data_IF_810720453015
#
_entry.id   IF_810720453015
#
_cell.length_a   1.000
_cell.length_b   1.000
_cell.length_c   1.000
_cell.angle_alpha   90.00
_cell.angle_beta   90.00
_cell.angle_gamma   90.00
#
_symmetry.space_group_name_H-M   'P 1'
#
loop_
_entity.id
_entity.type
_entity.pdbx_description
1 polymer ?
#
# COMPACT_ATOMS: atom_id res chain seq x y z
N UNK A 1 -13.67 19.58 -4.17
CA UNK A 1 -13.32 18.45 -3.49
C UNK A 1 -13.39 17.36 -3.85
N UNK A 2 -12.50 16.58 -4.48
CA UNK A 2 -12.95 14.97 -5.03
C UNK A 2 -13.84 13.82 -4.06
N UNK A 3 -14.78 13.52 -4.28
CA UNK A 3 -15.78 11.97 -3.27
C UNK A 3 -14.56 10.83 -3.50
N UNK A 4 -14.41 10.31 -1.94
CA UNK A 4 -13.50 9.33 -1.84
C UNK A 4 -14.74 8.14 -0.92
N UNK A 5 -13.93 6.61 -0.95
CA UNK A 5 -14.97 5.92 -0.48
C UNK A 5 -13.75 5.95 0.83
N UNK A 6 -14.24 5.91 2.07
CA UNK A 6 -13.02 5.71 3.43
C UNK A 6 -14.19 5.15 4.28
N UNK A 7 -13.94 4.52 5.68
CA UNK A 7 -13.84 3.90 6.76
C UNK A 7 -13.71 4.20 7.91
N UNK A 8 -14.04 4.42 8.63
CA UNK A 8 -13.77 4.98 10.20
C UNK A 8 -14.11 3.72 11.24
N UNK A 9 -13.25 3.37 12.27
CA UNK A 9 -13.82 2.52 13.18
C UNK A 9 -15.45 1.91 13.74
N UNK A 10 -16.04 2.91 13.48
CA UNK A 10 -17.36 3.30 14.07
C UNK A 10 -18.27 2.78 12.92
N UNK A 11 -18.05 2.26 11.69
CA UNK A 11 -18.71 2.59 10.44
C UNK A 11 -18.27 0.70 10.21
N UNK A 12 -19.86 0.53 9.75
CA UNK A 12 -19.77 -0.77 9.50
C UNK A 12 -19.62 -1.63 7.41
N UNK A 13 -19.49 0.04 7.44
CA UNK A 13 -19.09 -0.16 5.28
C UNK A 13 -18.68 1.13 5.14
N UNK A 14 -17.77 1.11 4.11
CA UNK A 14 -17.38 2.79 3.49
C UNK A 14 -18.43 3.36 3.13
N UNK A 15 -17.88 4.70 3.65
CA UNK A 15 -19.01 6.05 3.30
C UNK A 15 -18.72 6.72 2.25
N UNK A 16 -18.90 7.87 2.12
CA UNK A 16 -18.48 9.13 1.03
C UNK A 16 -18.08 10.17 2.02
N UNK A 17 -16.76 10.45 1.81
CA UNK A 17 -16.23 11.75 2.39
C UNK A 17 -15.91 12.99 1.14
N UNK A 18 -16.07 13.96 1.32
CA UNK A 18 -15.46 15.15 0.38
C UNK A 18 -13.74 15.28 0.80
N UNK A 19 -13.05 14.83 -0.19
CA UNK A 19 -11.59 15.56 0.53
C UNK A 19 -10.87 16.18 -0.43
N UNK A 20 -9.74 17.17 0.22
CA UNK A 20 -8.97 18.08 0.03
C UNK A 20 -7.28 17.20 0.07
N UNK A 21 -7.26 16.43 -0.91
CA UNK A 21 -5.98 15.43 -0.47
C UNK A 21 -4.24 16.33 -0.84
N UNK A 22 -4.70 18.17 -0.71
CA UNK A 22 -3.55 18.54 -0.47
C UNK A 22 -3.65 19.22 1.19
N UNK A 23 -4.60 19.60 1.07
CA UNK A 23 -4.72 19.89 2.91
C UNK A 23 -4.84 18.92 4.25
N UNK A 24 -4.95 17.82 3.45
CA UNK A 24 -5.23 16.78 4.66
C UNK A 24 -6.89 17.05 5.24
N UNK A 25 -7.65 17.31 4.62
CA UNK A 25 -9.06 17.89 5.43
C UNK A 25 -9.61 16.72 4.41
N UNK A 26 -11.17 16.64 5.27
CA UNK A 26 -12.32 15.90 4.94
C UNK A 26 -13.51 16.97 5.56
N UNK A 27 -14.61 17.00 4.55
CA UNK A 27 -15.89 17.04 4.89
C UNK A 27 -16.43 15.64 4.88
N UNK A 28 -17.18 15.86 6.08
CA UNK A 28 -17.99 15.17 6.87
C UNK A 28 -19.88 15.20 7.40
N UNK A 29 -20.86 14.62 6.96
CA UNK A 29 -22.09 15.20 7.38
C UNK A 29 -21.79 17.10 7.88
N UNK A 30 -21.45 17.59 6.55
CA UNK A 30 -21.39 19.42 6.48
C UNK A 30 -20.19 19.77 7.21
N UNK A 31 -19.23 19.54 7.94
CA UNK A 31 -18.43 20.13 8.84
C UNK A 31 -17.29 19.38 8.25
N UNK A 32 -16.34 20.42 8.26
CA UNK A 32 -14.77 20.10 8.13
C UNK A 32 -13.81 19.72 9.11
N UNK A 33 -13.53 18.58 9.05
CA UNK A 33 -12.42 17.75 10.36
C UNK A 33 -10.86 17.59 9.42
N UNK A 34 -10.37 17.33 10.33
CA UNK A 34 -8.90 16.99 10.13
C UNK A 34 -8.46 16.02 10.35
N UNK A 35 -7.59 15.39 9.71
CA UNK A 35 -7.70 13.72 9.25
C UNK A 35 -7.24 13.07 11.07
N UNK A 36 -6.36 13.51 11.82
CA UNK A 36 -6.38 13.32 13.53
C UNK A 36 -7.66 13.09 14.17
N UNK A 37 -9.12 14.17 13.53
CA UNK A 37 -10.41 14.10 14.16
C UNK A 37 -11.05 12.76 14.10
N UNK A 38 -10.40 11.61 13.24
CA UNK A 38 -11.29 10.62 12.80
C UNK A 38 -10.60 9.24 13.15
N UNK A 39 -11.13 8.20 14.02
CA UNK A 39 -10.83 7.33 13.84
C UNK A 39 -10.56 5.99 12.77
N UNK A 40 -9.61 6.01 11.60
CA UNK A 40 -9.71 5.48 10.73
C UNK A 40 -9.75 4.06 10.63
N UNK A 41 -9.98 3.62 9.74
CA UNK A 41 -10.21 2.06 9.57
C UNK A 41 -9.85 1.55 8.04
N UNK A 42 -9.48 0.64 7.61
CA UNK A 42 -8.74 0.08 6.31
C UNK A 42 -10.42 0.20 5.33
N UNK A 43 -9.70 0.89 3.96
CA UNK A 43 -10.69 1.55 3.09
C UNK A 43 -11.44 0.08 2.65
N UNK A 44 -10.98 -0.95 2.91
CA UNK A 44 -11.72 -2.35 1.92
C UNK A 44 -11.37 -3.32 3.09
N UNK A 45 -12.13 -4.49 2.88
CA UNK A 45 -11.46 -5.87 4.06
C UNK A 45 -11.47 -6.71 3.15
N UNK A 46 -11.05 -6.84 1.49
CA UNK A 46 -10.88 -8.06 0.71
C UNK A 46 -9.30 -8.50 0.75
N UNK A 47 -9.36 -9.35 0.31
CA UNK A 47 -7.58 -9.96 0.21
C UNK A 47 -6.58 -8.53 -0.67
N UNK A 48 -5.98 -8.82 0.34
CA UNK A 48 -4.13 -8.03 -0.25
C UNK A 48 -3.00 -9.02 -0.91
N UNK A 49 -3.09 -8.22 -2.12
CA UNK A 49 -1.90 -9.42 -2.75
C UNK A 49 -0.95 -8.34 -3.20
N UNK A 50 0.13 -8.41 -2.73
CA UNK A 50 1.33 -7.77 -3.51
C UNK A 50 2.06 -7.89 -4.46
N UNK A 51 2.42 -7.43 -5.04
CA UNK A 51 3.57 -7.67 -6.35
C UNK A 51 5.23 -7.41 -6.17
N UNK A 52 6.20 -8.37 -6.32
CA UNK A 52 7.34 -8.44 -6.50
C UNK A 52 7.68 -7.89 -7.74
N UNK A 53 9.09 -6.94 -7.36
CA UNK A 53 9.82 -6.80 -9.16
C UNK A 53 9.17 -6.11 -10.52
N UNK A 54 8.49 -5.30 -9.83
CA UNK A 54 7.36 -4.18 -10.91
C UNK A 54 8.13 -3.39 -10.86
N UNK A 55 8.72 -2.56 -10.50
CA UNK A 55 9.37 -1.38 -10.69
C UNK A 55 11.11 -1.56 -11.18
N UNK A 56 11.45 -1.14 -12.16
CA UNK A 56 12.74 -1.48 -13.52
C UNK A 56 13.90 -0.83 -12.40
N UNK A 57 13.72 0.06 -11.31
CA UNK A 57 14.83 -0.15 -10.33
C UNK A 57 14.72 -1.24 -9.52
N UNK A 58 13.99 -1.43 -8.66
CA UNK A 58 13.98 -2.82 -8.36
C UNK A 58 14.25 -4.07 -9.12
N UNK A 59 13.62 -4.36 -9.89
CA UNK A 59 14.80 -4.90 -11.05
C UNK A 59 16.21 -5.52 -11.30
N UNK A 60 16.41 -3.99 -11.50
CA UNK A 60 17.92 -3.91 -11.84
C UNK A 60 18.83 -3.71 -10.35
N UNK A 61 18.35 -3.43 -9.14
CA UNK A 61 18.73 -3.47 -7.90
C UNK A 61 19.02 -5.59 -7.71
N UNK A 62 18.20 -6.42 -8.20
CA UNK A 62 17.79 -7.40 -8.04
C UNK A 62 19.25 -8.39 -8.93
N UNK A 63 19.12 -7.70 -9.96
CA UNK A 63 20.00 -8.28 -10.95
C UNK A 63 21.65 -7.65 -10.57
N UNK A 64 22.10 -6.86 -9.79
CA UNK A 64 22.96 -6.22 -9.29
C UNK A 64 23.58 -7.11 -8.11
N UNK A 65 22.67 -7.87 -7.70
CA UNK A 65 22.76 -8.74 -6.16
C UNK A 65 23.61 -10.20 -6.73
N UNK A 66 23.72 -10.25 -8.00
CA UNK A 66 24.81 -11.16 -7.82
C UNK A 66 24.35 -13.03 -7.75
N UNK A 67 22.90 -12.72 -7.35
CA UNK A 67 22.27 -14.05 -7.00
C UNK A 67 21.88 -15.11 -8.61
N UNK A 68 23.39 -15.73 -9.12
CA UNK A 68 23.02 -16.88 -10.12
C UNK A 68 22.74 -15.92 -11.72
N UNK A 69 21.99 -16.44 -12.85
CA UNK A 69 21.69 -15.48 -13.65
C UNK A 69 20.68 -15.25 -13.42
N UNK A 70 20.39 -14.35 -12.89
CA UNK A 70 19.05 -13.73 -12.63
C UNK A 70 18.10 -13.41 -14.34
N UNK A 71 16.57 -14.12 -14.49
CA UNK A 71 16.32 -13.82 -15.48
C UNK A 71 14.82 -13.32 -15.21
N UNK A 72 15.12 -12.17 -15.42
CA UNK A 72 13.25 -11.33 -15.43
C UNK A 72 12.38 -12.38 -15.28
N UNK A 73 11.16 -12.35 -14.05
CA UNK A 73 10.05 -12.75 -14.02
C UNK A 73 9.44 -13.19 -15.36
N UNK A 74 9.09 -13.64 -16.39
CA UNK A 74 7.54 -14.20 -16.93
C UNK A 74 6.54 -13.50 -16.38
N UNK A 75 6.28 -13.74 -15.55
CA UNK A 75 4.78 -13.47 -14.71
C UNK A 75 5.07 -12.80 -14.05
N UNK A 76 3.88 -12.19 -12.97
CA UNK A 76 4.15 -11.04 -12.11
C UNK A 76 4.14 -12.21 -10.55
N UNK A 77 5.25 -11.65 -10.15
CA UNK A 77 5.80 -12.44 -8.49
C UNK A 77 4.83 -11.88 -7.46
N UNK A 78 3.56 -12.65 -7.00
CA UNK A 78 2.89 -12.73 -6.05
C UNK A 78 3.35 -13.25 -4.71
N UNK A 79 2.64 -12.49 -3.78
CA UNK A 79 2.87 -12.43 -2.36
C UNK A 79 1.58 -11.67 -1.59
N UNK A 80 0.67 -12.96 -0.61
CA UNK A 80 -0.89 -12.33 0.30
C UNK A 80 0.06 -11.60 1.77
N UNK A 81 -0.86 -10.32 1.86
CA UNK A 81 -0.56 -9.65 3.00
C UNK A 81 -1.69 -10.18 4.17
N UNK A 82 -2.00 -11.26 4.77
CA UNK A 82 -2.86 -11.70 5.70
C UNK A 82 -3.07 -10.56 6.49
N UNK A 83 -4.68 -10.93 7.03
CA UNK A 83 -5.26 -9.83 7.57
C UNK A 83 -4.77 -9.26 8.96
N UNK A 84 -3.92 -9.97 9.82
CA UNK A 84 -2.69 -9.70 10.64
C UNK A 84 -2.55 -8.86 10.76
N UNK A 85 -2.05 -8.46 9.36
CA UNK A 85 -0.95 -7.50 8.94
C UNK A 85 -1.12 -6.32 8.76
N UNK A 86 -2.82 -5.67 8.25
CA UNK A 86 -3.31 -4.57 8.30
C UNK A 86 -3.93 -3.48 9.45
N UNK A 87 -3.38 -2.56 9.27
CA UNK A 87 -3.51 -1.04 10.14
C UNK A 87 -4.06 -0.26 8.94
N UNK A 88 -4.62 0.76 9.51
CA UNK A 88 -5.46 1.60 8.72
C UNK A 88 -4.60 3.12 9.25
N UNK A 89 -5.09 4.51 8.62
CA UNK A 89 -4.18 5.58 8.64
C UNK A 89 -3.69 6.14 10.41
N UNK A 90 -2.86 6.33 10.59
CA UNK A 90 -2.42 6.76 12.20
C UNK A 90 -2.42 5.43 12.89
N UNK A 91 -2.72 4.20 12.62
CA UNK A 91 -2.36 3.66 13.52
C UNK A 91 -0.56 3.21 13.51
N UNK A 92 -0.44 2.75 14.59
CA UNK A 92 1.21 2.07 14.70
C UNK A 92 1.26 1.07 14.17
N UNK A 93 2.87 1.00 13.56
CA UNK A 93 3.22 0.00 12.70
C UNK A 93 4.54 0.04 14.36
N UNK A 94 4.27 -1.44 14.12
CA UNK A 94 5.23 -2.38 15.36
C UNK A 94 6.77 -2.74 15.18
N UNK A 95 7.72 -2.16 15.97
CA UNK A 95 9.02 -3.28 15.27
C UNK A 95 8.94 -4.35 15.82
N UNK A 96 9.27 -5.61 15.67
CA UNK A 96 9.63 -6.91 17.06
C UNK A 96 10.62 -6.29 17.42
N UNK A 97 10.83 -7.08 19.01
CA UNK A 97 11.69 -7.13 20.02
C UNK A 97 12.85 -7.86 19.17
N UNK A 98 12.70 -8.78 18.45
CA UNK A 98 14.15 -8.89 17.71
C UNK A 98 14.60 -8.51 16.57
N UNK A 99 14.48 -6.97 16.17
CA UNK A 99 14.42 -6.51 14.76
C UNK A 99 15.12 -4.95 15.38
N UNK A 100 15.82 -4.51 14.76
CA UNK A 100 16.39 -2.89 15.18
C UNK A 100 15.82 -1.67 14.53
N UNK A 101 14.93 -2.28 12.84
CA UNK A 101 14.52 -1.43 11.84
C UNK A 101 13.94 -2.38 11.04
N UNK A 102 12.82 -1.51 10.60
CA UNK A 102 12.00 -2.15 9.18
C UNK A 102 12.02 -1.11 8.19
N UNK A 103 11.62 -1.99 6.75
CA UNK A 103 11.72 -0.91 5.60
C UNK A 103 10.16 -0.65 5.22
N UNK A 104 10.14 0.12 4.69
CA UNK A 104 8.88 0.76 4.11
C UNK A 104 8.84 0.39 2.93
N UNK A 105 7.36 0.09 2.23
CA UNK A 105 6.96 -0.70 0.84
C UNK A 105 6.12 0.32 0.41
N UNK A 106 6.25 1.80 0.07
CA UNK A 106 5.16 2.82 -0.91
C UNK A 106 4.59 1.84 -1.95
N UNK A 107 3.68 1.57 -2.09
CA UNK A 107 3.02 0.90 -3.39
C UNK A 107 1.64 1.36 -3.41
N UNK A 108 1.32 1.80 -4.59
CA UNK A 108 -0.02 2.25 -5.48
C UNK A 108 -1.50 0.97 -5.00
N UNK A 109 -2.36 0.85 -4.49
CA UNK A 109 -3.14 0.39 -3.89
C UNK A 109 -4.10 0.18 -5.64
N UNK A 110 -4.82 -1.28 -6.09
CA UNK A 110 -5.55 -1.36 -7.07
C UNK A 110 -6.85 -2.02 -6.09
N UNK A 111 -7.97 -1.35 -5.99
CA UNK A 111 -8.72 -1.78 -5.16
C UNK A 111 -10.04 -2.33 -6.43
N UNK A 112 -10.20 -3.54 -6.19
CA UNK A 112 -11.31 -3.85 -6.92
C UNK A 112 -12.91 -3.69 -6.94
N UNK A 113 -13.49 -3.66 -8.00
CA UNK A 113 -15.01 -3.04 -7.58
C UNK A 113 -15.84 -4.63 -8.30
N UNK A 114 -15.02 -5.36 -8.82
CA UNK A 114 -16.06 -6.34 -9.13
C UNK A 114 -15.04 -7.75 -9.25
N UNK A 115 -15.62 -9.13 -9.25
CA UNK A 115 -14.53 -10.26 -9.32
C UNK A 115 -14.04 -9.20 -10.95
N UNK A 116 -13.37 -10.34 -10.85
CA UNK A 116 -11.97 -10.28 -12.13
C UNK A 116 -11.51 -11.81 -12.28
N UNK A 117 -11.59 -12.13 -13.60
CA UNK A 117 -11.17 -13.44 -13.70
C UNK A 117 -10.77 -13.50 -15.12
N UNK A 118 -9.07 -14.13 -15.44
CA UNK A 118 -8.99 -13.95 -17.02
C UNK A 118 -9.18 -12.61 -17.97
N UNK A 119 -8.97 -11.40 -17.08
CA UNK A 119 -9.41 -10.35 -18.03
C UNK A 119 -8.56 -9.71 -18.80
N UNK A 120 -8.69 -9.00 -20.10
CA UNK A 120 -8.19 -8.58 -21.10
C UNK A 120 -7.48 -7.45 -20.62
N UNK A 121 -6.41 -7.02 -20.81
CA UNK A 121 -5.61 -5.75 -20.92
C UNK A 121 -6.65 -4.77 -20.91
N UNK A 122 -7.46 -4.79 -22.37
CA UNK A 122 -8.21 -3.90 -23.02
C UNK A 122 -9.44 -3.14 -22.16
N UNK A 123 -10.23 -4.37 -21.25
CA UNK A 123 -10.84 -4.05 -20.50
C UNK A 123 -10.46 -3.90 -18.41
N UNK A 124 -9.49 -4.15 -18.20
CA UNK A 124 -8.88 -4.21 -17.34
C UNK A 124 -9.26 -3.18 -16.00
N UNK A 125 -9.09 -1.90 -16.48
CA UNK A 125 -9.40 -0.44 -15.74
C UNK A 125 -11.07 -0.61 -15.49
N UNK A 126 -11.75 -1.11 -16.30
CA UNK A 126 -13.60 -1.84 -15.64
C UNK A 126 -13.57 -2.44 -14.44
N UNK A 127 -13.02 -3.45 -13.94
CA UNK A 127 -12.75 -3.92 -12.94
C UNK A 127 -12.62 -3.21 -11.67
N UNK A 128 -11.40 -1.97 -12.09
CA UNK A 128 -11.31 -1.19 -11.17
C UNK A 128 -12.44 -0.05 -9.85
N UNK A 129 -12.45 0.19 -8.75
CA UNK A 129 -12.87 0.69 -8.08
C UNK A 129 -12.18 2.04 -7.91
N UNK A 130 -11.22 2.24 -7.70
CA UNK A 130 -10.02 3.38 -7.52
C UNK A 130 -8.80 2.71 -7.03
N UNK A 131 -8.33 3.45 -6.19
CA UNK A 131 -6.87 3.58 -5.89
C UNK A 131 -6.68 4.28 -4.16
N UNK A 132 -6.32 3.21 -3.56
CA UNK A 132 -5.20 3.16 -1.97
C UNK A 132 -4.22 3.32 -1.68
N UNK A 133 -3.30 4.00 -1.08
CA UNK A 133 -1.89 4.09 -0.63
C UNK A 133 -2.01 2.55 0.52
N UNK A 134 -0.73 1.76 0.02
CA UNK A 134 -0.31 0.59 0.84
C UNK A 134 1.12 1.19 1.50
N UNK A 135 1.59 0.62 2.19
CA UNK A 135 2.93 0.86 2.53
C UNK A 135 3.04 -0.78 3.08
N UNK A 136 3.86 -1.22 2.63
CA UNK A 136 4.22 -2.81 2.32
C UNK A 136 5.36 -3.36 3.33
N UNK A 137 5.12 -2.99 4.79
CA UNK A 137 6.27 -3.14 5.57
C UNK A 137 6.76 -4.49 5.49
N UNK A 138 8.59 -4.60 5.52
CA UNK A 138 9.30 -5.49 5.69
C UNK A 138 10.19 -5.91 6.76
N UNK A 139 10.68 -6.60 7.07
CA UNK A 139 11.94 -6.99 8.09
C UNK A 139 13.20 -7.11 7.03
N UNK A 140 14.15 -6.27 6.96
CA UNK A 140 15.62 -6.61 6.34
C UNK A 140 15.69 -7.58 5.77
N UNK A 141 15.91 -8.52 4.68
CA UNK A 141 16.50 -9.36 4.51
C UNK A 141 16.83 -9.96 3.32
N UNK A 142 18.27 -10.94 3.33
CA UNK A 142 19.18 -11.70 1.65
C UNK A 142 18.13 -12.99 1.19
N UNK A 143 16.91 -13.47 2.04
CA UNK A 143 17.12 -14.21 1.37
C UNK A 143 15.84 -14.45 0.00
N UNK A 144 16.31 -14.52 -1.03
CA UNK A 144 15.35 -14.73 -2.27
C UNK A 144 15.04 -15.85 -2.63
N UNK A 145 14.99 -16.62 -2.60
CA UNK A 145 15.03 -18.53 -2.64
C UNK A 145 14.13 -19.29 -1.92
N UNK A 146 13.44 -18.04 -0.57
CA UNK A 146 12.39 -18.60 -0.15
C UNK A 146 10.78 -17.64 0.68
N UNK A 147 10.00 -17.94 0.51
CA UNK A 147 8.77 -17.09 0.85
C UNK A 147 8.79 -16.10 2.12
N UNK A 148 9.39 -14.97 1.58
CA UNK A 148 9.60 -14.04 3.01
C UNK A 148 8.27 -13.34 4.16
N UNK A 149 7.71 -14.75 4.05
CA UNK A 149 6.51 -15.23 4.95
C UNK A 149 7.01 -14.34 6.40
N UNK A 150 8.04 -14.81 7.25
CA UNK A 150 7.99 -14.46 8.61
C UNK A 150 8.67 -12.76 8.58
N UNK A 151 8.98 -12.29 7.48
CA UNK A 151 9.76 -11.21 6.93
C UNK A 151 8.47 -9.72 6.80
N UNK A 152 7.56 -10.12 6.07
CA UNK A 152 6.28 -9.31 5.14
C UNK A 152 4.87 -9.52 6.41
N UNK A 153 4.89 -10.74 6.92
CA UNK A 153 3.54 -10.94 7.35
C UNK A 153 3.53 -11.13 8.79
N UNK A 154 4.39 -10.21 9.74
CA UNK A 154 3.85 -9.73 11.64
C UNK A 154 3.07 -8.97 11.36
N UNK A 155 2.18 -9.12 12.35
CA UNK A 155 1.30 -8.07 12.70
C UNK A 155 1.45 -6.37 12.30
N UNK A 156 0.54 -5.65 11.99
CA UNK A 156 0.46 -4.68 11.63
C UNK A 156 1.99 -4.01 10.33
N UNK A 157 2.16 -4.87 9.65
CA UNK A 157 3.20 -4.72 8.85
C UNK A 157 2.26 -4.29 7.47
N UNK A 158 1.04 -4.10 7.06
CA UNK A 158 0.99 -3.40 6.21
C UNK A 158 -0.30 -2.22 6.28
N UNK A 159 -0.14 -1.39 6.11
CA UNK A 159 -0.82 0.00 6.53
C UNK A 159 -1.75 0.08 5.15
N UNK A 160 -2.80 0.41 5.54
CA UNK A 160 -4.07 1.13 3.97
C UNK A 160 -4.69 2.09 4.14
N UNK A 161 -5.14 2.89 3.56
CA UNK A 161 -5.33 3.66 3.42
C UNK A 161 -5.11 5.31 2.70
N UNK A 162 -5.63 6.43 3.79
CA UNK A 162 -6.77 6.42 4.45
C UNK A 162 -7.95 6.18 3.82
N UNK A 163 -7.98 6.21 2.42
CA UNK A 163 -9.48 6.27 1.50
C UNK A 163 -8.85 5.40 0.28
N UNK A 164 -10.15 4.98 -0.58
CA UNK A 164 -10.05 5.06 -1.82
C UNK A 164 -10.43 6.27 -3.38
N UNK A 165 -9.85 6.49 -3.59
CA UNK A 165 -9.70 7.49 -4.54
C UNK A 165 -10.48 6.97 -5.83
N UNK A 166 -11.58 7.20 -5.95
CA UNK A 166 -12.14 7.14 -7.61
C UNK A 166 -11.47 6.82 -8.60
N UNK A 167 -11.81 5.56 -9.58
CA UNK A 167 -11.10 5.49 -10.80
C UNK A 167 -11.05 6.52 -11.45
N UNK A 168 -12.09 7.80 -11.87
CA UNK A 168 -12.35 8.51 -12.64
C UNK A 168 -11.39 9.95 -12.13
N UNK A 169 -11.48 9.67 -10.85
CA UNK A 169 -10.60 10.63 -10.12
C UNK A 169 -9.09 11.47 -10.52
N UNK A 170 -8.44 9.85 -10.96
CA UNK A 170 -7.12 9.35 -11.44
C UNK A 170 -7.06 9.85 -13.12
N UNK A 171 -6.29 10.56 -13.44
CA UNK A 171 -6.40 10.39 -14.59
C UNK A 171 -5.25 9.44 -15.32
N UNK A 172 -4.04 9.01 -14.80
CA UNK A 172 -3.14 8.14 -15.24
C UNK A 172 -2.82 7.59 -14.25
N UNK A 173 -3.21 6.24 -13.49
CA UNK A 173 -2.58 5.41 -12.40
C UNK A 173 -0.92 4.97 -12.88
N UNK A 174 -0.55 5.09 -13.94
CA UNK A 174 0.65 4.85 -14.87
C UNK A 174 1.81 5.94 -14.89
N UNK A 175 1.68 7.05 -13.97
CA UNK A 175 2.16 8.20 -13.95
C UNK A 175 1.93 9.20 -12.62
N UNK A 176 1.61 8.51 -12.01
CA UNK A 176 2.11 9.18 -10.24
C UNK A 176 3.22 9.26 -9.53
N UNK A 177 3.57 10.72 -9.36
CA UNK A 177 4.40 10.56 -8.18
C UNK A 177 4.57 9.84 -7.18
N UNK A 178 4.90 9.73 -6.18
CA UNK A 178 5.06 8.73 -5.06
C UNK A 178 6.55 9.38 -4.28
N UNK A 179 6.39 9.64 -3.30
CA UNK A 179 6.88 10.10 -2.56
C UNK A 179 6.89 9.26 -1.01
N UNK A 180 8.30 8.78 -0.16
CA UNK A 180 8.33 8.54 1.32
C UNK A 180 8.52 10.06 1.91
N UNK A 181 8.22 10.07 2.98
CA UNK A 181 8.83 11.11 3.85
C UNK A 181 8.63 10.32 5.08
N UNK A 182 10.17 10.29 6.19
CA UNK A 182 10.20 10.18 7.52
C UNK A 182 10.92 11.11 7.94
N UNK A 183 9.51 11.76 9.43
CA UNK A 183 9.80 13.00 10.41
C UNK A 183 9.75 13.63 9.52
N UNK A 184 9.13 14.27 8.51
CA UNK A 184 8.74 15.06 7.67
C UNK A 184 9.32 15.52 6.14
N UNK A 185 10.44 14.94 6.12
CA UNK A 185 11.92 14.74 5.19
C UNK A 185 11.53 13.69 4.07
N UNK A 186 11.57 14.39 2.81
CA UNK A 186 11.69 13.61 1.55
C UNK A 186 12.72 12.61 1.61
N UNK A 187 12.60 11.17 1.88
CA UNK A 187 13.81 10.60 1.79
C UNK A 187 13.97 9.46 0.63
N UNK A 188 12.48 9.21 -0.22
CA UNK A 188 12.43 8.75 -1.50
C UNK A 188 11.48 9.20 -2.32
N UNK A 189 11.54 9.99 -3.86
CA UNK A 189 10.58 10.11 -4.98
C UNK A 189 10.81 8.78 -5.94
N UNK A 190 9.87 8.60 -6.57
CA UNK A 190 9.64 7.91 -7.45
C UNK A 190 8.48 7.59 -8.39
N UNK A 191 7.77 7.34 -9.23
CA UNK A 191 6.71 7.09 -9.79
C UNK A 191 6.61 5.75 -10.69
N UNK A 192 5.36 5.88 -10.98
CA UNK A 192 4.49 4.99 -11.12
C UNK A 192 5.28 4.76 -12.83
N UNK A 193 5.33 5.79 -13.62
CA UNK A 193 5.88 5.57 -14.59
C UNK A 193 7.03 4.44 -14.65
N UNK A 194 7.36 4.10 -14.29
CA UNK A 194 8.92 3.56 -13.76
C UNK A 194 8.02 2.02 -13.67
N UNK A 195 7.10 1.66 -13.36
CA UNK A 195 6.88 0.21 -13.80
C UNK A 195 6.76 -0.49 -14.76
N UNK A 196 7.46 -2.05 -14.50
CA UNK A 196 7.57 -2.75 -15.65
C UNK A 196 5.96 -3.28 -16.24
N UNK A 197 5.16 -3.21 -15.46
CA UNK A 197 3.72 -3.75 -16.18
C UNK A 197 2.96 -2.79 -15.50
N UNK A 198 2.05 -2.06 -16.49
CA UNK A 198 1.14 -0.90 -15.96
C UNK A 198 0.09 -1.81 -15.30
N UNK A 199 -1.06 -0.75 -14.56
CA UNK A 199 -1.79 -1.53 -13.66
C UNK A 199 -2.93 -2.25 -14.92
N UNK A 200 -3.05 -2.01 -15.83
CA UNK A 200 -3.90 -2.71 -16.37
C UNK A 200 -3.56 -4.01 -17.08
N UNK A 201 -1.65 -3.95 -17.76
CA UNK A 201 -1.06 -5.41 -18.13
C UNK A 201 -1.35 -6.07 -16.72
N UNK A 202 -0.65 -5.25 -15.35
CA UNK A 202 -0.76 -6.08 -14.02
C UNK A 202 -1.88 -7.00 -13.82
N UNK A 203 -2.96 -6.48 -14.03
CA UNK A 203 -4.37 -6.87 -13.55
C UNK A 203 -4.84 -7.91 -14.49
N UNK A 204 -4.33 -7.80 -16.21
CA UNK A 204 -4.56 -8.87 -16.92
C UNK A 204 -3.53 -10.26 -16.24
N UNK A 205 -2.22 -9.72 -15.79
CA UNK A 205 -1.55 -10.93 -15.82
C UNK A 205 -1.58 -11.48 -14.64
N UNK A 206 -2.17 -10.99 -13.83
CA UNK A 206 -2.18 -11.35 -12.51
C UNK A 206 -4.24 -12.24 -12.73
N UNK A 207 -5.13 -11.78 -13.29
CA UNK A 207 -5.90 -12.52 -13.28
C UNK A 207 -6.30 -13.66 -14.07
N UNK A 208 -5.15 -14.07 -14.99
CA UNK A 208 -4.59 -15.45 -15.78
C UNK A 208 -5.01 -16.52 -14.59
N UNK A 209 -4.60 -16.37 -13.38
CA UNK A 209 -4.22 -17.40 -12.84
C UNK A 209 -4.46 -17.12 -11.25
N UNK A 210 -5.38 -16.01 -10.74
CA UNK A 210 -5.69 -15.54 -9.64
C UNK A 210 -7.34 -15.09 -9.96
N UNK A 211 -8.47 -15.16 -9.30
CA UNK A 211 -9.23 -14.15 -9.32
C UNK A 211 -9.51 -13.56 -7.98
N UNK A 212 -9.81 -12.15 -8.23
CA UNK A 212 -9.77 -11.10 -7.66
C UNK A 212 -11.09 -11.28 -7.51
N UNK A 213 -11.62 -10.75 -6.02
CA UNK A 213 -13.08 -10.74 -5.83
C UNK A 213 -13.22 -9.05 -5.49
N UNK A 214 -14.59 -8.78 -5.68
CA UNK A 214 -14.99 -6.75 -5.25
C UNK A 214 -13.98 -6.85 -3.84
N UNK A 215 -13.49 -5.56 -3.67
CA UNK A 215 -12.84 -5.44 -2.00
C UNK A 215 -11.46 -5.64 -2.04
N UNK A 216 -11.16 -6.65 -3.07
CA UNK A 216 -9.52 -7.05 -2.47
C UNK A 216 -8.87 -6.01 -3.47
N UNK A 217 -7.78 -5.52 -3.08
CA UNK A 217 -6.47 -4.62 -3.20
C UNK A 217 -5.37 -5.82 -3.94
N UNK A 218 -5.26 -4.91 -4.97
CA UNK A 218 -3.59 -5.60 -5.64
C UNK A 218 -2.72 -4.46 -6.06
N UNK A 219 -2.01 -4.60 -5.02
CA UNK A 219 -1.06 -3.49 -4.76
C UNK A 219 0.76 -3.38 -5.57
N UNK A 220 0.61 -2.68 -6.58
CA UNK A 220 1.47 -2.52 -7.95
C UNK A 220 2.94 -2.41 -8.00
N UNK A 221 3.35 -3.34 -6.02
CA UNK A 221 5.23 -3.12 -6.22
C UNK A 221 5.35 -2.13 -5.90
N UNK A 222 6.60 -1.73 -4.83
CA UNK A 222 6.97 -0.93 -4.40
C UNK A 222 8.26 -0.55 -4.95
N UNK A 223 9.01 0.41 -5.50
CA UNK A 223 10.44 0.85 -5.94
C UNK A 223 11.35 0.75 -5.05
N UNK A 224 12.57 0.43 -5.94
CA UNK A 224 14.12 0.35 -5.35
C UNK A 224 14.12 1.49 -4.00
N UNK A 225 15.42 1.47 -3.11
CA UNK A 225 15.72 2.26 -1.93
C UNK A 225 14.83 2.30 -1.19
N UNK A 226 13.87 1.10 -0.56
CA UNK A 226 13.01 1.08 0.47
C UNK A 226 13.75 1.80 1.61
N UNK A 227 13.08 2.99 2.55
CA UNK A 227 13.31 3.57 3.76
C UNK A 227 13.52 2.64 4.84
N UNK A 228 14.69 2.55 5.28
CA UNK A 228 14.70 2.02 7.07
C UNK A 228 14.05 2.90 7.86
N UNK A 229 13.27 2.54 8.75
CA UNK A 229 12.38 2.82 9.95
C UNK A 229 12.97 2.45 11.44
N UNK A 230 12.65 3.09 12.35
CA UNK A 230 13.07 2.97 13.77
C UNK A 230 11.89 3.42 14.48
N UNK A 231 11.53 2.62 15.74
CA UNK A 231 10.95 3.07 17.15
C UNK A 231 11.12 4.41 17.07
N UNK A 232 9.98 5.62 17.04
CA UNK A 232 9.78 6.87 17.32
C UNK A 232 9.93 7.41 16.02
N UNK A 233 9.96 6.78 14.70
CA UNK A 233 9.92 7.67 13.66
C UNK A 233 8.23 7.65 13.12
N UNK A 234 7.98 8.67 12.12
CA UNK A 234 6.54 8.88 11.84
C UNK A 234 6.73 8.45 10.14
N UNK A 235 6.60 8.06 9.35
CA UNK A 235 6.29 7.37 8.32
C UNK A 235 5.06 8.25 7.50
N UNK A 236 5.26 8.83 6.37
CA UNK A 236 4.16 9.33 5.53
C UNK A 236 4.61 8.95 4.07
N UNK A 237 3.36 8.07 3.35
CA UNK A 237 3.67 7.95 2.01
C UNK A 237 2.60 8.73 1.09
N UNK A 238 2.98 9.53 -0.21
CA UNK A 238 2.48 10.14 -0.43
C UNK A 238 1.97 9.84 -2.28
N UNK A 239 1.17 9.95 -2.77
CA UNK A 239 0.63 9.63 -4.00
C UNK A 239 0.23 10.95 -4.73
N UNK A 240 0.60 11.65 -5.85
CA UNK A 240 -0.38 12.95 -6.28
C UNK A 240 -1.55 12.33 -6.90
N UNK A 241 -2.47 13.21 -6.61
CA UNK A 241 -4.24 13.20 -6.75
C UNK A 241 -4.39 11.51 -6.12
N UNK A 242 -3.90 10.87 -5.30
CA UNK A 242 -4.56 10.09 -4.36
C UNK A 242 -4.98 10.82 -2.74
N UNK A 243 -3.62 11.11 -2.44
CA UNK A 243 -3.36 11.40 -0.90
C UNK A 243 -2.27 11.29 -0.34
N UNK A 244 -2.81 10.72 0.75
CA UNK A 244 -1.04 10.71 1.99
C UNK A 244 -1.59 9.70 3.18
N UNK A 245 -0.67 8.46 3.31
CA UNK A 245 -1.12 7.19 4.22
C UNK A 245 -0.07 7.41 5.13
N UNK A 246 -0.37 8.03 6.66
CA UNK A 246 0.75 8.32 7.99
C UNK A 246 0.72 7.77 9.13
N UNK A 247 1.43 6.72 9.28
CA UNK A 247 1.62 5.68 10.38
C UNK A 247 2.99 6.13 11.71
N UNK A 248 2.63 5.74 13.25
CA UNK A 248 3.68 6.26 13.91
C UNK A 248 4.79 4.65 13.62
N UNK A 249 5.65 4.84 14.25
CA UNK A 249 6.33 3.71 14.39
C UNK A 249 6.73 3.36 15.78
N UNK A 250 6.80 2.14 16.14
CA UNK A 250 6.92 1.93 17.58
C UNK A 250 7.47 0.91 18.04
N UNK A 251 8.12 0.67 19.34
CA UNK A 251 8.55 -0.70 19.57
C UNK A 251 6.85 -1.51 20.10
N UNK A 252 7.36 -2.39 19.77
CA UNK A 252 6.31 -3.71 19.91
C UNK A 252 5.93 -3.78 21.43
N UNK A 253 6.67 -4.24 22.12
CA UNK A 253 6.70 -3.58 23.95
C UNK A 253 5.51 -2.30 24.00
N UNK A 254 5.63 -1.15 23.55
CA UNK A 254 4.84 -0.43 23.62
C UNK A 254 3.46 -0.44 23.51
N UNK A 255 3.11 -1.30 22.49
CA UNK A 255 1.59 -1.32 22.36
C UNK A 255 0.86 -2.58 23.41
N UNK A 256 1.89 -4.03 23.80
CA UNK A 256 1.48 -4.36 24.70
C UNK A 256 1.25 -3.83 26.42
N UNK A 257 1.90 -2.96 26.64
CA UNK A 257 2.22 -2.39 27.77
C UNK A 257 0.45 -1.13 27.89
N UNK A 258 0.24 -0.99 26.31
CA UNK A 258 -0.68 0.21 26.73
C UNK A 258 -2.18 -0.85 26.77
N UNK A 259 -1.74 -1.90 26.28
CA UNK A 259 -3.49 -3.12 25.95
C UNK A 259 -4.20 -3.25 27.28
N UNK A 260 -3.63 -2.96 28.47
CA UNK A 260 -4.26 -3.42 29.97
C UNK A 260 -4.72 -1.95 30.44
N UNK A 261 -6.04 -1.91 29.41
CA UNK A 261 -7.16 -1.17 30.41
C UNK A 261 -8.16 -1.74 29.37
#
# INVERSE_FOLDING_TARGET
MPVVMARTRFMAQPERFEVDPLSASIRYGGKMLGMDELQWDTPTRGAVYGVLMNYRGALEAFRTLGVGSFVPPKAPVLFVKPANTWIAYGDAIPIPRDVESIETGAALGIVMRKTACRVAAVDALDFVAGYTIVNDVCEPHQSYDRPATRQRCRDGFCAIGPWVMPRQSVASPDSLTLRVLVNGEVRAENSTANMVRSVARLLADVTEFVTLSAGDILHAGAPENAQRITAGDRVRIEFDGIGALENRVVAERELMAGGSR
#
